data_IF_630882836540
#
_entry.id   IF_630882836540
#
_cell.length_a   1.000
_cell.length_b   1.000
_cell.length_c   1.000
_cell.angle_alpha   90.00
_cell.angle_beta   90.00
_cell.angle_gamma   90.00
#
_symmetry.space_group_name_H-M   'P 1'
#
loop_
_entity.id
_entity.type
_entity.pdbx_description
1 polymer ?
#
# COMPACT_ATOMS: atom_id res chain seq x y z
N UNK A 1 -7.56 -22.72 -9.18
CA UNK A 1 -7.95 -21.15 -8.50
C UNK A 1 -6.46 -20.71 -7.48
N UNK A 2 -6.29 -19.17 -8.21
CA UNK A 2 -4.99 -18.95 -7.20
C UNK A 2 -5.73 -18.50 -5.56
N UNK A 3 -4.99 -19.25 -5.03
CA UNK A 3 -5.03 -18.78 -3.64
C UNK A 3 -4.89 -17.14 -2.90
N UNK A 4 -5.84 -16.63 -2.21
CA UNK A 4 -5.40 -15.57 -1.60
C UNK A 4 -4.18 -15.25 -1.20
N UNK A 5 -3.13 -15.94 -0.47
CA UNK A 5 -1.78 -15.67 -0.49
C UNK A 5 -1.02 -15.83 -1.84
N UNK A 6 -1.16 -16.51 -2.61
CA UNK A 6 -0.79 -15.99 -3.81
C UNK A 6 -0.85 -14.96 -5.02
N UNK A 7 -1.98 -14.52 -4.05
CA UNK A 7 -2.53 -12.98 -4.81
C UNK A 7 -2.02 -12.43 -4.51
N UNK A 8 -1.40 -12.35 -2.75
CA UNK A 8 -1.06 -11.04 -2.06
C UNK A 8 1.01 -11.40 -2.30
N UNK A 9 1.27 -12.46 -2.50
CA UNK A 9 2.91 -12.54 -2.64
C UNK A 9 2.59 -11.94 -3.74
N UNK A 10 2.00 -12.18 -5.13
CA UNK A 10 2.12 -11.92 -6.63
C UNK A 10 2.04 -9.75 -6.66
N UNK A 11 0.98 -9.25 -5.91
CA UNK A 11 0.94 -7.55 -6.00
C UNK A 11 2.40 -7.25 -4.96
N UNK A 12 3.18 -8.20 -4.27
CA UNK A 12 4.24 -7.43 -3.30
C UNK A 12 5.21 -7.83 -4.60
N UNK A 13 5.35 -8.47 -4.92
CA UNK A 13 6.58 -8.72 -6.36
C UNK A 13 6.24 -7.50 -7.44
N UNK A 14 5.18 -7.76 -7.88
CA UNK A 14 4.73 -5.90 -8.87
C UNK A 14 5.00 -4.56 -8.24
N UNK A 15 5.00 -4.35 -6.88
CA UNK A 15 4.79 -3.37 -6.10
C UNK A 15 6.79 -3.20 -5.87
N UNK A 16 7.36 -4.25 -5.56
CA UNK A 16 9.44 -4.13 -5.97
C UNK A 16 9.21 -3.61 -7.30
N UNK A 17 9.19 -5.18 -8.02
CA UNK A 17 9.36 -4.09 -9.92
C UNK A 17 9.19 -2.36 -9.82
N UNK A 18 8.57 -1.97 -9.65
CA UNK A 18 7.76 -0.57 -9.97
C UNK A 18 8.33 -0.13 -9.58
N UNK A 19 8.72 -0.07 -8.08
CA UNK A 19 9.85 0.48 -6.75
C UNK A 19 11.54 0.77 -7.78
N UNK A 20 11.97 -0.62 -8.16
CA UNK A 20 13.24 -0.80 -8.49
C UNK A 20 13.22 0.27 -9.90
N UNK A 21 12.57 -0.09 -10.72
CA UNK A 21 11.70 1.00 -12.31
C UNK A 21 11.65 2.67 -11.36
N UNK A 22 11.23 2.95 -10.18
CA UNK A 22 11.48 4.14 -9.93
C UNK A 22 12.74 4.55 -9.33
N UNK A 23 13.44 3.99 -8.62
CA UNK A 23 14.90 4.11 -8.48
C UNK A 23 16.14 4.30 -9.29
N UNK A 24 15.48 3.22 -10.63
CA UNK A 24 16.74 3.24 -11.83
C UNK A 24 15.85 4.80 -12.37
N UNK A 25 14.95 5.19 -12.19
CA UNK A 25 14.63 6.55 -13.04
C UNK A 25 14.96 7.64 -12.70
N UNK A 26 15.10 7.93 -11.23
CA UNK A 26 15.45 8.77 -10.35
C UNK A 26 17.26 8.82 -10.39
N UNK A 27 18.07 7.51 -10.52
CA UNK A 27 19.18 7.62 -10.66
C UNK A 27 19.28 8.27 -12.13
N UNK A 28 18.82 8.34 -12.84
CA UNK A 28 18.44 8.59 -14.59
C UNK A 28 19.09 9.94 -14.90
N UNK A 29 18.89 10.82 -13.56
CA UNK A 29 18.59 12.11 -13.21
C UNK A 29 18.02 12.95 -14.90
N UNK A 30 16.69 12.46 -15.24
CA UNK A 30 16.90 12.39 -17.05
C UNK A 30 15.25 13.31 -16.57
N UNK A 31 14.25 13.19 -15.67
CA UNK A 31 13.19 13.99 -15.51
C UNK A 31 12.95 14.33 -13.69
N UNK A 32 12.48 15.42 -13.43
CA UNK A 32 12.24 15.91 -12.19
C UNK A 32 11.57 15.08 -10.95
N UNK A 33 12.05 14.70 -10.00
CA UNK A 33 11.67 13.82 -8.85
C UNK A 33 10.12 13.50 -8.69
N UNK A 34 9.74 14.87 -8.22
CA UNK A 34 8.16 15.26 -8.39
C UNK A 34 7.46 14.90 -9.54
N UNK A 35 7.68 14.67 -10.47
CA UNK A 35 6.86 13.94 -11.94
C UNK A 35 7.47 12.62 -11.53
N UNK A 36 8.13 12.52 -11.18
CA UNK A 36 8.97 10.42 -11.24
C UNK A 36 8.03 10.15 -9.54
N UNK A 37 7.55 10.99 -8.87
CA UNK A 37 6.78 10.67 -7.93
C UNK A 37 5.63 10.71 -8.31
N UNK A 38 4.66 11.70 -9.23
CA UNK A 38 3.80 11.31 -9.73
C UNK A 38 3.27 9.86 -10.97
N UNK A 39 4.27 9.69 -11.20
CA UNK A 39 3.90 8.37 -12.31
C UNK A 39 4.48 7.45 -11.40
N UNK A 40 5.14 7.09 -10.53
CA UNK A 40 5.38 5.51 -9.80
C UNK A 40 4.53 5.52 -8.55
N UNK A 41 4.18 6.32 -7.79
CA UNK A 41 4.06 6.36 -6.55
C UNK A 41 2.61 5.54 -6.67
N UNK A 42 1.22 6.08 -7.22
CA UNK A 42 0.10 5.54 -7.22
C UNK A 42 0.38 3.97 -7.68
N UNK A 43 1.01 3.74 -8.66
CA UNK A 43 1.34 2.31 -9.55
C UNK A 43 1.43 1.27 -7.89
N UNK A 44 2.89 1.88 -7.15
CA UNK A 44 3.54 0.62 -6.21
C UNK A 44 2.00 0.91 -5.03
N UNK A 45 1.46 1.77 -4.29
CA UNK A 45 0.70 1.92 -3.86
C UNK A 45 -0.60 1.09 -3.82
N UNK A 46 -0.82 1.24 -5.05
CA UNK A 46 -2.21 0.39 -5.04
C UNK A 46 -1.77 -1.43 -5.00
N UNK A 47 -0.06 -1.53 -5.84
CA UNK A 47 0.29 -2.79 -5.27
C UNK A 47 0.42 -3.12 -4.19
N UNK A 48 1.12 -2.13 -3.71
CA UNK A 48 0.95 -2.76 -1.63
C UNK A 48 -0.87 -3.12 -0.86
N UNK A 49 -2.08 -1.72 -1.62
CA UNK A 49 -2.41 -2.12 -0.69
C UNK A 49 -2.99 -3.41 -1.30
N UNK A 50 -3.50 -3.77 -2.92
CA UNK A 50 -3.69 -5.10 -2.78
C UNK A 50 -3.15 -6.30 -2.62
N UNK A 51 -1.70 -6.32 -2.23
CA UNK A 51 -1.21 -7.03 -1.96
C UNK A 51 -1.58 -7.49 -0.02
N UNK A 52 -1.57 -6.51 0.92
CA UNK A 52 -2.13 -6.49 2.06
C UNK A 52 -3.71 -6.79 2.34
N UNK A 53 -4.75 -6.35 1.16
CA UNK A 53 -6.07 -6.93 1.35
C UNK A 53 -5.74 -8.21 1.03
N UNK A 54 -5.37 -9.09 -0.07
CA UNK A 54 -5.66 -10.31 -0.73
C UNK A 54 -5.18 -11.19 0.72
N UNK A 55 -4.01 -10.53 2.04
CA UNK A 55 -3.71 -11.11 3.03
C UNK A 55 -4.30 -11.40 4.23
N UNK A 56 -5.05 -10.18 3.99
CA UNK A 56 -6.09 -9.55 5.05
C UNK A 56 -7.31 -11.26 4.82
N UNK A 57 -7.35 -11.38 3.29
CA UNK A 57 -8.30 -12.26 3.22
C UNK A 57 -8.40 -14.24 3.77
N UNK A 58 -6.49 -14.06 3.43
CA UNK A 58 -5.71 -15.61 4.00
C UNK A 58 -5.63 -15.70 5.18
N UNK A 59 -5.48 -14.31 6.42
CA UNK A 59 -5.86 -14.43 7.60
C UNK A 59 -7.00 -14.79 7.70
N UNK A 60 -8.42 -14.29 7.43
CA UNK A 60 -9.52 -14.56 7.63
C UNK A 60 -10.11 -15.68 7.45
N UNK A 61 -9.36 -16.32 6.76
CA UNK A 61 -10.28 -17.85 6.03
C UNK A 61 -10.86 -17.49 5.04
N UNK A 62 -11.56 -16.25 4.22
CA UNK A 62 -12.78 -15.80 3.63
C UNK A 62 -12.97 -16.89 2.63
N UNK A 63 -14.23 -17.34 3.03
CA UNK A 63 -14.70 -18.10 2.04
C UNK A 63 -16.63 -17.46 1.61
N UNK A 64 -16.48 -17.27 0.04
CA UNK A 64 -15.94 -17.37 -0.76
C UNK A 64 -15.00 -16.14 -1.26
N UNK A 65 -14.08 -16.45 -1.75
CA UNK A 65 -12.43 -15.78 -1.99
C UNK A 65 -13.03 -14.57 -2.97
N UNK A 66 -13.30 -13.36 -2.40
CA UNK A 66 -14.06 -11.97 -3.58
C UNK A 66 -12.98 -12.03 -4.61
N UNK A 67 -13.94 -11.46 -5.44
CA UNK A 67 -13.30 -11.00 -6.77
C UNK A 67 -12.00 -10.50 -6.88
N UNK A 68 -12.29 -9.00 -5.89
CA UNK A 68 -11.04 -8.15 -5.26
C UNK A 68 -10.74 -8.11 -3.76
N UNK A 69 -9.51 -7.77 -4.08
CA UNK A 69 -9.13 -7.63 -2.36
C UNK A 69 -9.98 -6.37 -1.52
N UNK A 70 -9.92 -6.23 -0.18
CA UNK A 70 -10.25 -5.50 0.49
C UNK A 70 -9.12 -4.29 0.74
N UNK A 71 -9.56 -2.83 0.90
CA UNK A 71 -8.22 -2.11 0.84
C UNK A 71 -7.73 -2.11 2.39
N UNK A 72 -8.87 -2.38 3.43
CA UNK A 72 -8.40 -2.51 4.38
C UNK A 72 -9.48 -3.61 5.58
N UNK A 73 -9.17 -3.60 7.08
CA UNK A 73 -9.90 -4.49 7.62
C UNK A 73 -11.43 -4.13 7.58
N UNK A 74 -11.80 -3.02 7.56
CA UNK A 74 -13.31 -2.71 7.54
C UNK A 74 -13.57 -3.04 6.24
N UNK A 75 -12.96 -3.31 4.97
CA UNK A 75 -13.95 -3.80 3.91
C UNK A 75 -14.07 -5.11 3.70
N UNK A 76 -13.68 -6.06 5.43
CA UNK A 76 -13.46 -7.34 4.82
C UNK A 76 -14.64 -8.12 5.01
N UNK A 77 -15.01 -9.20 4.42
CA UNK A 77 -16.38 -9.73 4.34
C UNK A 77 -16.78 -10.37 5.56
N UNK A 78 -17.78 -10.27 5.71
CA UNK A 78 -18.38 -10.71 7.38
C UNK A 78 -18.08 -12.30 7.74
N UNK A 79 -17.53 -12.32 9.02
CA UNK A 79 -17.28 -14.04 9.12
C UNK A 79 -18.76 -14.49 9.80
N UNK A 80 -18.30 -15.80 9.17
CA UNK A 80 -19.41 -16.98 9.43
C UNK A 80 -19.89 -17.15 10.46
N UNK A 81 -21.10 -17.24 10.88
CA UNK A 81 -21.77 -17.81 12.34
C UNK A 81 -21.14 -18.90 12.81
N UNK A 82 -20.27 -18.93 13.94
CA UNK A 82 -19.56 -19.54 15.01
C UNK A 82 -17.95 -19.69 14.80
N UNK A 83 -17.73 -18.49 13.53
CA UNK A 83 -16.14 -18.56 13.51
C UNK A 83 -15.63 -17.38 14.52
N UNK A 84 -14.60 -17.04 14.71
CA UNK A 84 -14.55 -15.76 15.67
C UNK A 84 -13.42 -15.18 14.92
N UNK A 85 -13.25 -13.97 15.06
CA UNK A 85 -12.43 -12.73 13.86
C UNK A 85 -11.14 -13.57 14.73
N UNK A 86 -10.21 -13.42 13.65
CA UNK A 86 -8.34 -13.70 14.18
C UNK A 86 -8.46 -12.32 15.27
N UNK A 87 -7.37 -13.07 16.05
CA UNK A 87 -7.02 -12.00 16.84
C UNK A 87 -5.71 -10.58 16.59
N UNK A 88 -5.41 -11.16 15.13
CA UNK A 88 -4.00 -10.42 14.42
C UNK A 88 -5.27 -9.43 13.60
N UNK A 89 -6.48 -9.32 13.30
CA UNK A 89 -7.30 -8.45 12.77
C UNK A 89 -7.58 -7.41 13.86
N UNK A 90 -7.20 -7.26 15.35
CA UNK A 90 -7.17 -6.29 15.71
C UNK A 90 -5.75 -5.33 15.96
N UNK A 91 -4.87 -6.14 15.34
CA UNK A 91 -3.96 -5.37 15.62
C UNK A 91 -3.18 -4.83 14.02
N UNK A 92 -4.01 -5.39 13.50
CA UNK A 92 -4.41 -4.89 11.87
C UNK A 92 -5.09 -3.82 11.75
N UNK A 93 -6.51 -3.07 12.81
CA UNK A 93 -7.21 -2.21 12.57
C UNK A 93 -6.31 -1.00 13.89
N UNK A 94 -5.05 -1.57 14.55
CA UNK A 94 -4.27 -0.37 15.20
C UNK A 94 -3.40 -0.03 14.54
N UNK A 95 -2.70 -0.65 13.62
CA UNK A 95 -1.64 -0.20 12.47
C UNK A 95 -2.40 0.34 11.43
N UNK A 96 -3.67 0.24 11.15
CA UNK A 96 -4.57 0.87 9.93
C UNK A 96 -4.97 2.54 10.35
N UNK A 97 -5.18 2.81 12.00
CA UNK A 97 -5.37 3.78 12.89
C UNK A 97 -4.33 4.67 12.83
N UNK A 98 -3.09 4.04 12.81
CA UNK A 98 -1.71 4.86 12.99
C UNK A 98 -0.81 3.74 13.38
N UNK A 99 0.09 4.79 12.82
CA UNK A 99 1.90 4.33 11.99
C UNK A 99 1.88 3.68 10.54
N UNK A 100 2.83 3.28 9.85
CA UNK A 100 3.03 2.77 9.03
C UNK A 100 2.36 2.58 7.82
N UNK A 101 1.50 1.33 8.50
CA UNK A 101 0.58 0.99 8.05
C UNK A 101 -0.77 1.72 7.56
N UNK A 102 -1.01 3.07 8.29
CA UNK A 102 -2.07 4.11 8.19
C UNK A 102 -0.99 5.15 6.90
N UNK A 103 -0.30 5.01 7.01
CA UNK A 103 0.62 5.70 6.39
C UNK A 103 0.73 5.44 4.87
N UNK A 104 0.90 4.42 4.92
CA UNK A 104 0.53 3.65 3.31
C UNK A 104 -0.78 3.27 2.87
N UNK A 105 -1.71 3.57 3.41
CA UNK A 105 -3.25 3.70 3.00
C UNK A 105 -3.54 4.80 2.65
N UNK A 106 -3.14 5.94 3.66
CA UNK A 106 -3.43 7.09 3.01
C UNK A 106 -3.59 7.31 1.86
N UNK A 107 -4.80 8.07 1.32
CA UNK A 107 -5.23 9.16 0.01
C UNK A 107 -4.41 9.82 -0.20
N UNK A 108 -3.51 9.93 -1.21
CA UNK A 108 -3.06 11.21 -1.58
C UNK A 108 -3.21 12.13 -2.81
N UNK A 109 -3.33 13.31 -2.80
CA UNK A 109 -3.44 14.14 -4.11
C UNK A 109 -2.26 14.49 -4.40
N UNK A 110 -2.34 13.61 -5.57
CA UNK A 110 -0.26 13.72 -6.39
C UNK A 110 -0.69 14.76 -7.34
N UNK A 111 -1.74 15.34 -7.47
CA UNK A 111 -2.29 16.71 -8.76
C UNK A 111 -0.86 17.74 -8.37
N UNK A 112 -0.70 17.72 -10.02
CA UNK A 112 -0.06 19.26 -10.13
C UNK A 112 -0.88 20.38 -9.15
N UNK A 113 0.01 20.69 -8.76
CA UNK A 113 -0.15 22.04 -7.34
C UNK A 113 -0.41 23.33 -8.17
N UNK A 114 -0.86 23.87 -8.17
CA UNK A 114 -1.48 25.45 -9.13
C UNK A 114 -0.47 26.28 -9.28
N UNK A 115 -0.36 26.63 -10.35
CA UNK A 115 0.88 27.48 -10.77
C UNK A 115 0.94 28.23 -9.52
N UNK A 116 2.74 28.70 -9.32
CA UNK A 116 3.09 29.40 -8.01
C UNK A 116 2.50 30.99 -8.36
N UNK A 117 1.77 31.12 -7.56
CA UNK A 117 0.94 32.94 -8.04
C UNK A 117 2.65 33.58 -6.84
N UNK A 118 3.18 34.28 -7.86
CA UNK A 118 4.51 35.65 -7.27
C UNK A 118 3.92 36.14 -5.98
N UNK A 119 4.23 35.56 -4.84
CA UNK A 119 3.96 36.35 -3.60
C UNK A 119 3.23 35.35 -2.27
N UNK A 120 3.10 33.85 -2.64
CA UNK A 120 2.35 33.60 -2.33
C UNK A 120 3.50 31.81 -1.75
N UNK A 121 4.42 32.39 -0.45
CA UNK A 121 5.89 31.28 -0.22
C UNK A 121 5.30 29.87 0.52
N UNK A 122 3.82 30.30 0.69
CA UNK A 122 2.99 28.92 1.79
C UNK A 122 2.70 28.27 0.79
N UNK A 123 3.31 27.47 -0.29
CA UNK A 123 2.96 26.24 -0.97
C UNK A 123 3.01 24.84 0.26
N UNK A 124 2.26 24.48 0.57
CA UNK A 124 2.65 23.72 1.43
C UNK A 124 3.19 22.17 0.73
N UNK A 125 4.50 21.98 1.17
CA UNK A 125 4.79 20.66 0.40
C UNK A 125 4.18 19.52 0.81
N UNK A 126 3.17 18.99 0.21
CA UNK A 126 3.04 17.88 0.37
C UNK A 126 3.59 16.53 0.66
N UNK A 127 3.56 16.33 2.74
CA UNK A 127 5.12 14.63 2.39
C UNK A 127 4.50 13.44 1.40
N UNK A 128 4.87 14.08 -0.20
CA UNK A 128 4.82 12.68 -0.78
C UNK A 128 6.23 11.86 -0.40
N UNK A 129 5.57 10.99 -0.06
CA UNK A 129 6.54 9.45 0.32
C UNK A 129 7.31 9.50 -1.01
N UNK A 130 8.51 9.44 -1.02
CA UNK A 130 10.00 9.09 -1.41
C UNK A 130 10.12 7.75 -1.58
N UNK A 131 11.05 7.15 -2.61
CA UNK A 131 11.23 5.67 -2.49
C UNK A 131 11.91 4.46 -1.53
N UNK A 132 11.88 5.78 -0.69
CA UNK A 132 12.67 4.79 0.56
C UNK A 132 11.51 4.76 1.16
N UNK A 133 11.07 5.93 1.77
CA UNK A 133 9.65 5.41 2.66
C UNK A 133 8.52 4.13 1.94
N UNK A 134 8.65 3.81 0.33
CA UNK A 134 8.04 2.57 -0.27
C UNK A 134 8.55 1.78 0.40
N UNK A 135 9.97 1.31 0.09
CA UNK A 135 10.71 0.32 0.54
C UNK A 135 10.18 -0.22 2.21
N UNK A 136 10.52 0.57 2.59
CA UNK A 136 10.15 1.19 4.29
C UNK A 136 8.90 -0.06 3.91
N UNK A 137 7.31 0.68 4.00
CA UNK A 137 6.24 -0.08 3.63
C UNK A 137 6.71 -1.47 3.34
N UNK A 138 7.04 -1.50 1.97
CA UNK A 138 7.19 -2.91 1.61
C UNK A 138 7.69 -4.38 2.34
N UNK A 139 9.06 -3.69 2.72
CA UNK A 139 9.82 -4.22 3.96
C UNK A 139 8.87 -4.66 5.15
N UNK A 140 7.99 -4.19 5.63
CA UNK A 140 7.52 -3.88 6.89
C UNK A 140 5.99 -5.27 6.27
N UNK A 141 5.47 -4.63 5.18
CA UNK A 141 4.26 -5.67 4.62
C UNK A 141 5.15 -7.17 4.77
N UNK A 142 6.37 -7.61 4.27
CA UNK A 142 6.88 -8.86 3.95
C UNK A 142 7.10 -9.48 5.02
N UNK A 143 7.74 -8.53 6.45
CA UNK A 143 8.00 -9.04 7.46
C UNK A 143 6.43 -9.68 7.90
N UNK A 144 5.47 -8.61 8.33
CA UNK A 144 4.44 -9.18 8.66
C UNK A 144 3.67 -10.52 7.83
N UNK A 145 3.95 -10.60 6.84
CA UNK A 145 3.58 -11.37 5.97
C UNK A 145 4.42 -13.16 6.50
N UNK A 146 5.43 -12.64 6.30
CA UNK A 146 6.60 -14.10 6.77
C UNK A 146 5.78 -14.57 8.38
N UNK A 147 5.42 -13.22 9.06
CA UNK A 147 5.29 -13.72 10.48
C UNK A 147 3.63 -14.33 10.89
N UNK A 148 2.70 -14.83 9.96
CA UNK A 148 1.78 -15.71 9.38
C UNK A 148 1.99 -16.76 8.75
N UNK A 149 2.48 -17.54 8.59
CA UNK A 149 3.07 -18.25 7.88
C UNK A 149 2.56 -20.16 9.12
#
# INVERSE_FOLDING_TARGET
MSSARARANHHLYLAKIVQDGWRAALAAQGIPGQTLAQAYLPAVSEHLVRAYGWFLLEVTGAEPVPGAPPRGCDELPPVPAGKAVPGEIREFQALERSGWLADMLAERDLSPGAPRTPGNLAAASADIPDPEQVADWTAQLEALFARMR
#
